data_IF_430493569370
#
_entry.id   IF_430493569370
#
_cell.length_a   1.000
_cell.length_b   1.000
_cell.length_c   1.000
_cell.angle_alpha   90.00
_cell.angle_beta   90.00
_cell.angle_gamma   90.00
#
_symmetry.space_group_name_H-M   'P 1'
#
loop_
_entity.id
_entity.type
_entity.pdbx_description
1 polymer ?
#
# COMPACT_ATOMS: atom_id res chain seq x y z
N UNK A 1 15.10 -2.41 -29.06
CA UNK A 1 14.02 -3.30 -28.04
C UNK A 1 13.32 -2.48 -26.77
N UNK A 2 11.92 -2.55 -27.11
CA UNK A 2 11.81 -1.34 -26.00
C UNK A 2 12.07 -1.17 -24.67
N UNK A 3 12.85 -0.03 -24.52
CA UNK A 3 13.62 0.55 -22.91
C UNK A 3 12.21 1.36 -22.27
N UNK A 4 11.29 0.98 -22.21
CA UNK A 4 10.25 1.39 -21.15
C UNK A 4 9.06 0.50 -20.63
N UNK A 5 9.26 0.58 -19.17
CA UNK A 5 8.12 0.36 -18.29
C UNK A 5 7.55 0.70 -17.15
N UNK A 6 6.32 0.05 -16.54
CA UNK A 6 6.11 0.81 -15.16
C UNK A 6 5.46 -1.04 -14.32
N UNK A 7 6.43 -0.70 -13.67
CA UNK A 7 5.88 -2.20 -12.73
C UNK A 7 5.27 -1.92 -11.34
N UNK A 8 3.88 -1.80 -10.92
CA UNK A 8 3.80 -1.86 -9.74
C UNK A 8 3.25 -3.17 -9.34
N UNK A 9 3.58 -3.22 -8.18
CA UNK A 9 3.69 -4.60 -7.30
C UNK A 9 2.71 -4.15 -5.65
N UNK A 10 2.08 -5.40 -5.60
CA UNK A 10 0.57 -4.89 -4.30
C UNK A 10 1.24 -5.47 -3.30
N UNK A 11 1.46 -4.98 -2.52
CA UNK A 11 1.74 -5.25 -1.27
C UNK A 11 0.80 -5.44 -0.31
N UNK A 12 1.03 -4.34 1.19
CA UNK A 12 0.37 -3.87 2.19
C UNK A 12 0.87 -3.05 3.30
N UNK A 13 0.02 -2.15 3.78
CA UNK A 13 0.55 -1.83 4.92
C UNK A 13 0.80 -2.97 6.75
N UNK A 14 0.82 -3.91 6.03
CA UNK A 14 0.78 -5.08 7.24
C UNK A 14 2.25 -5.82 6.74
N UNK A 15 2.96 -5.75 7.45
CA UNK A 15 4.31 -6.27 7.14
C UNK A 15 5.52 -5.30 6.59
N UNK A 16 5.33 -4.24 6.08
CA UNK A 16 6.13 -3.21 5.74
C UNK A 16 6.27 -1.81 6.49
N UNK A 17 5.12 -1.90 7.39
CA UNK A 17 4.78 -0.47 8.27
C UNK A 17 4.12 -0.93 9.31
N UNK A 18 3.38 -1.76 10.23
CA UNK A 18 2.76 -2.54 10.96
C UNK A 18 2.42 -3.77 11.16
N UNK A 19 1.62 -4.20 11.92
CA UNK A 19 1.70 -5.55 12.26
C UNK A 19 0.10 -6.01 12.89
N UNK A 20 -0.10 -7.14 12.42
CA UNK A 20 -1.79 -7.99 13.02
C UNK A 20 -1.40 -9.01 13.65
N UNK A 21 -1.79 -9.31 14.52
CA UNK A 21 -2.02 -10.50 15.41
C UNK A 21 -2.26 -11.98 14.78
N UNK A 22 -1.35 -12.89 14.62
CA UNK A 22 -2.02 -13.71 13.45
C UNK A 22 -1.80 -13.83 12.18
N UNK A 23 -0.37 -12.78 11.72
CA UNK A 23 -0.60 -12.31 10.19
C UNK A 23 1.18 -12.99 10.30
N UNK A 24 1.66 -13.15 10.84
CA UNK A 24 3.72 -13.20 10.88
C UNK A 24 3.86 -13.78 9.23
N UNK A 25 3.45 -14.65 8.49
CA UNK A 25 3.93 -15.54 7.51
C UNK A 25 3.10 -14.17 6.25
N UNK A 26 2.08 -13.33 6.20
CA UNK A 26 1.54 -12.59 5.20
C UNK A 26 2.46 -11.47 5.39
N UNK A 27 2.64 -10.90 6.88
CA UNK A 27 3.45 -9.64 7.10
C UNK A 27 4.78 -10.13 6.15
N UNK A 28 5.65 -11.06 6.57
CA UNK A 28 7.04 -11.26 6.17
C UNK A 28 7.02 -11.04 4.77
N UNK A 29 6.07 -12.13 4.02
CA UNK A 29 5.78 -12.02 2.41
C UNK A 29 5.69 -10.69 1.96
N UNK A 30 4.83 -9.75 2.40
CA UNK A 30 4.52 -8.85 2.06
C UNK A 30 5.75 -7.62 2.52
N UNK A 31 6.44 -7.84 3.44
CA UNK A 31 7.65 -6.91 3.79
C UNK A 31 8.99 -7.54 2.73
N UNK A 32 8.63 -9.14 2.32
CA UNK A 32 9.21 -9.25 1.03
C UNK A 32 9.21 -8.68 -0.19
N UNK A 33 8.07 -8.14 -0.33
CA UNK A 33 7.69 -7.49 -1.61
C UNK A 33 8.64 -6.12 -1.96
N UNK A 34 8.54 -5.44 -0.64
CA UNK A 34 9.29 -3.94 -0.24
C UNK A 34 10.49 -4.20 -0.71
N UNK A 35 11.44 -4.89 -0.25
CA UNK A 35 13.01 -5.63 -0.75
C UNK A 35 13.03 -6.04 -2.51
N UNK A 36 12.31 -6.86 -2.95
CA UNK A 36 12.05 -6.96 -3.79
C UNK A 36 11.46 -6.08 -5.48
N UNK A 37 11.05 -5.30 -4.76
CA UNK A 37 10.75 -3.40 -5.83
C UNK A 37 11.62 -2.81 -5.86
N UNK A 38 12.63 -3.18 -4.45
CA UNK A 38 13.14 -2.36 -4.49
C UNK A 38 14.97 -2.74 -4.81
N UNK A 39 15.28 -3.61 -4.60
CA UNK A 39 16.26 -4.25 -6.05
C UNK A 39 15.71 -3.73 -7.89
N UNK A 40 14.70 -4.43 -7.47
CA UNK A 40 14.28 -4.26 -9.28
C UNK A 40 14.37 -2.96 -9.42
N UNK A 41 13.69 -2.03 -8.90
CA UNK A 41 14.15 -0.60 -8.96
C UNK A 41 15.30 -0.35 -9.47
N UNK A 42 16.71 -0.40 -8.80
CA UNK A 42 17.97 -0.25 -9.02
C UNK A 42 18.06 -1.27 -10.34
N UNK A 43 18.25 -2.09 -10.35
CA UNK A 43 18.37 -3.26 -11.63
C UNK A 43 17.90 -2.88 -13.09
N UNK A 44 16.75 -2.03 -13.02
CA UNK A 44 15.67 -1.56 -14.54
C UNK A 44 15.94 -0.11 -14.94
N UNK A 45 16.57 0.35 -13.87
CA UNK A 45 16.83 1.96 -13.86
C UNK A 45 16.88 2.59 -15.95
N UNK A 46 17.80 1.91 -15.91
CA UNK A 46 18.64 2.46 -17.16
C UNK A 46 17.84 2.01 -18.17
N UNK A 47 17.14 1.20 -18.36
CA UNK A 47 16.08 0.77 -19.20
C UNK A 47 14.68 2.06 -19.18
N UNK A 48 14.48 3.00 -18.12
CA UNK A 48 13.32 3.90 -18.31
C UNK A 48 12.56 3.54 -17.65
N UNK A 49 12.41 2.15 -16.43
CA UNK A 49 11.97 1.17 -15.94
C UNK A 49 11.15 1.73 -14.62
N UNK A 50 10.10 1.94 -14.19
CA UNK A 50 9.58 2.51 -12.59
C UNK A 50 9.56 1.36 -11.58
N UNK A 51 9.83 1.16 -11.02
CA UNK A 51 9.07 -0.44 -9.81
C UNK A 51 8.45 0.58 -8.50
N UNK A 52 7.07 0.05 -8.42
CA UNK A 52 7.22 0.45 -7.10
C UNK A 52 5.82 -0.49 -6.53
N UNK A 53 5.57 -0.06 -5.28
CA UNK A 53 4.57 -0.73 -4.77
C UNK A 53 3.32 0.04 -4.05
N UNK A 54 2.40 -0.55 -4.03
CA UNK A 54 1.24 -0.13 -3.50
C UNK A 54 0.75 -0.66 -1.84
N UNK A 55 0.92 0.18 -0.81
CA UNK A 55 0.85 -0.75 0.62
C UNK A 55 -0.44 -0.41 0.92
N UNK A 56 -1.83 -1.23 0.87
CA UNK A 56 -3.69 -0.73 1.26
C UNK A 56 -3.53 -1.20 2.34
N UNK A 57 -3.87 0.08 3.37
CA UNK A 57 -5.04 -0.54 4.56
C UNK A 57 -5.75 -1.35 4.79
N UNK A 58 -7.00 -0.94 4.66
CA UNK A 58 -8.36 -1.80 5.12
C UNK A 58 -9.29 -1.62 3.93
N UNK A 59 -9.25 -2.10 2.85
CA UNK A 59 -9.49 -2.06 1.84
C UNK A 59 -10.83 -2.97 1.84
N UNK A 60 -12.49 -2.47 1.31
CA UNK A 60 -14.10 -3.25 1.18
C UNK A 60 -13.52 -3.92 0.49
N UNK A 61 -13.51 -5.75 -0.04
CA UNK A 61 -13.67 -5.91 -0.69
C UNK A 61 -14.58 -7.36 -1.05
N UNK A 62 -15.04 -7.98 -1.95
CA UNK A 62 -15.97 -9.05 -1.40
C UNK A 62 -15.19 -10.23 -0.92
N UNK A 63 -14.46 -10.03 -0.53
CA UNK A 63 -13.45 -11.45 0.46
C UNK A 63 -13.43 -10.69 1.80
N UNK A 64 -13.79 -9.31 2.17
CA UNK A 64 -13.38 -9.05 3.23
C UNK A 64 -14.44 -9.51 4.58
N UNK A 65 -13.60 -9.84 5.54
CA UNK A 65 -14.43 -10.17 6.79
C UNK A 65 -15.25 -9.10 7.16
N UNK A 66 -16.36 -9.41 8.33
CA UNK A 66 -17.09 -8.15 8.89
C UNK A 66 -16.05 -7.62 9.80
N UNK A 67 -15.48 -8.29 10.49
CA UNK A 67 -14.35 -7.60 11.32
C UNK A 67 -13.25 -6.98 10.68
N UNK A 68 -12.86 -6.97 9.33
CA UNK A 68 -12.26 -5.98 8.39
C UNK A 68 -12.76 -4.81 8.11
N UNK A 69 -13.90 -4.78 8.00
CA UNK A 69 -15.04 -3.82 7.73
C UNK A 69 -15.22 -3.02 8.73
N UNK A 70 -15.40 -3.53 9.91
CA UNK A 70 -15.12 -2.28 11.13
C UNK A 70 -13.71 -2.58 11.47
N UNK A 71 -12.85 -3.21 11.12
CA UNK A 71 -11.44 -2.49 11.22
C UNK A 71 -11.30 -1.19 10.33
N UNK A 72 -11.54 -0.85 9.37
CA UNK A 72 -11.34 0.09 8.39
C UNK A 72 -12.26 1.52 9.19
N UNK A 73 -13.62 1.04 9.74
CA UNK A 73 -14.23 2.34 10.37
C UNK A 73 -13.41 3.35 11.65
N UNK A 74 -12.71 2.26 11.67
CA UNK A 74 -11.74 2.32 13.28
C UNK A 74 -10.20 3.63 12.56
N UNK A 75 -9.94 3.89 11.27
CA UNK A 75 -9.52 4.58 10.15
C UNK A 75 -9.89 5.95 10.70
N UNK A 76 -8.77 6.96 10.55
CA UNK A 76 -9.02 8.34 10.63
C UNK A 76 -9.75 8.66 9.50
N UNK A 77 -10.09 7.70 8.38
CA UNK A 77 -10.86 8.56 7.33
C UNK A 77 -12.27 7.73 7.92
N UNK A 78 -12.36 6.97 8.91
CA UNK A 78 -13.50 6.69 9.44
C UNK A 78 -14.73 5.95 8.40
N UNK A 79 -14.25 4.95 7.59
CA UNK A 79 -14.46 3.70 6.34
C UNK A 79 -13.35 3.03 6.07
N UNK A 80 -13.45 2.03 5.86
CA UNK A 80 -12.80 0.90 4.70
C UNK A 80 -12.40 1.97 2.91
N UNK A 81 -11.56 1.56 2.83
CA UNK A 81 -11.57 2.29 1.22
C UNK A 81 -11.94 1.41 0.47
N UNK A 82 -11.74 1.82 -1.08
CA UNK A 82 -12.69 0.98 -2.05
C UNK A 82 -11.48 0.26 -2.60
N UNK A 83 -11.57 -0.56 -3.66
CA UNK A 83 -10.77 -1.32 -4.70
C UNK A 83 -10.19 0.36 -5.88
N UNK A 84 -11.31 1.26 -6.35
CA UNK A 84 -11.13 2.06 -7.09
C UNK A 84 -10.07 3.18 -6.89
N UNK A 85 -10.15 3.33 -5.02
CA UNK A 85 -9.30 4.06 -4.70
C UNK A 85 -8.21 3.92 -5.30
N UNK A 86 -7.79 2.42 -5.22
CA UNK A 86 -6.36 1.87 -5.02
C UNK A 86 -5.93 1.70 -6.46
N UNK A 87 -6.89 1.06 -7.51
CA UNK A 87 -6.63 1.20 -9.03
C UNK A 87 -6.27 2.75 -9.49
N UNK A 88 -6.76 3.86 -8.94
CA UNK A 88 -6.65 4.98 -9.21
C UNK A 88 -5.05 5.30 -8.95
N UNK A 89 -4.26 4.68 -7.90
CA UNK A 89 -3.12 4.89 -7.58
C UNK A 89 -2.42 3.92 -8.69
N UNK A 90 -2.58 2.81 -8.73
CA UNK A 90 -1.83 1.93 -9.64
C UNK A 90 -2.14 2.39 -11.15
N UNK A 91 -3.12 3.27 -11.56
CA UNK A 91 -2.62 4.03 -12.75
C UNK A 91 -1.99 4.94 -12.68
N UNK A 92 -1.89 5.88 -11.87
CA UNK A 92 -1.10 7.14 -11.54
C UNK A 92 0.46 6.26 -11.66
N UNK A 93 0.87 5.42 -11.01
CA UNK A 93 2.35 4.56 -10.87
C UNK A 93 2.40 4.52 -12.08
N UNK A 94 1.71 3.59 -13.28
CA UNK A 94 1.51 3.00 -14.42
C UNK A 94 1.68 4.55 -15.31
N UNK A 95 1.26 5.36 -15.20
CA UNK A 95 1.27 6.74 -16.17
C UNK A 95 3.15 7.05 -16.33
N UNK A 96 2.65 8.08 -17.15
CA UNK A 96 4.39 9.24 -17.31
C UNK A 96 4.32 9.96 -16.28
N UNK A 97 3.34 10.39 -15.63
CA UNK A 97 2.72 11.69 -14.80
C UNK A 97 3.81 11.11 -13.73
N UNK A 98 4.34 9.87 -13.23
CA UNK A 98 5.37 9.02 -12.45
C UNK A 98 6.00 8.74 -13.15
N UNK A 99 7.28 9.89 -13.62
CA UNK A 99 8.02 9.54 -14.47
C UNK A 99 9.76 9.26 -13.55
N UNK A 100 9.41 9.62 -12.55
CA UNK A 100 10.67 9.85 -11.59
C UNK A 100 10.48 9.20 -10.38
N UNK A 101 9.12 8.81 -9.80
CA UNK A 101 9.16 7.69 -8.80
C UNK A 101 9.05 6.50 -8.99
N UNK A 102 10.27 5.83 -8.32
CA UNK A 102 10.87 4.16 -8.11
C UNK A 102 11.23 3.82 -6.86
N UNK A 103 10.99 2.21 -6.48
CA UNK A 103 11.74 2.00 -5.26
C UNK A 103 10.55 2.09 -4.12
N UNK A 104 9.80 2.84 -4.40
CA UNK A 104 8.48 3.68 -3.12
C UNK A 104 7.54 2.58 -3.04
N UNK A 105 7.14 2.86 -1.70
CA UNK A 105 5.91 2.20 -1.28
C UNK A 105 5.05 3.25 -0.87
N UNK A 106 3.92 3.46 -1.69
CA UNK A 106 2.39 4.51 -1.76
C UNK A 106 1.74 3.63 -1.00
N UNK A 107 1.81 4.25 0.29
CA UNK A 107 0.34 3.96 1.68
C UNK A 107 -0.70 4.35 1.08
N UNK A 108 -1.67 3.90 0.78
CA UNK A 108 -3.24 4.13 0.89
C UNK A 108 -4.13 3.99 1.40
N UNK A 109 -4.43 4.39 3.07
CA UNK A 109 -5.16 3.29 4.50
C UNK A 109 -6.03 4.14 5.18
N UNK A 110 -6.37 5.77 4.85
CA UNK A 110 -7.19 6.30 5.06
C UNK A 110 -6.52 7.11 6.63
N UNK A 111 -5.43 7.22 6.57
CA UNK A 111 -4.51 7.47 7.84
C UNK A 111 -4.10 6.48 8.95
N UNK A 112 -4.58 5.29 8.99
CA UNK A 112 -4.71 4.07 10.21
C UNK A 112 -3.31 3.88 10.74
N UNK A 113 -1.92 4.30 9.30
CA UNK A 113 -0.86 3.55 9.86
C UNK A 113 0.41 4.92 10.95
N UNK A 114 -0.65 6.22 10.62
CA UNK A 114 0.23 7.18 11.41
C UNK A 114 -0.49 7.78 12.53
N UNK A 115 -1.01 7.34 12.95
CA UNK A 115 -2.30 7.46 14.82
C UNK A 115 -0.94 7.31 15.33
N UNK A 116 -0.96 8.84 16.00
CA UNK A 116 -0.13 8.44 17.20
C UNK A 116 -1.27 8.50 18.75
N UNK A 117 -2.39 9.28 18.60
CA UNK A 117 -3.01 9.43 19.95
C UNK A 117 -3.75 7.98 19.78
N UNK A 118 -3.84 7.10 20.92
CA UNK A 118 -4.69 5.97 21.52
C UNK A 118 -5.65 6.07 22.46
N UNK A 119 -6.14 7.11 22.79
CA UNK A 119 -7.20 7.78 23.99
C UNK A 119 -8.20 7.24 23.03
N UNK A 120 -9.64 8.34 23.65
CA UNK A 120 -11.16 7.85 23.36
C UNK A 120 -11.08 8.67 22.10
N UNK A 121 -11.74 8.31 21.33
CA UNK A 121 -12.29 9.18 19.95
C UNK A 121 -12.86 10.53 20.51
N UNK A 122 -13.29 11.05 20.99
CA UNK A 122 -13.12 12.48 21.36
C UNK A 122 -12.27 13.06 21.36
N UNK A 123 -10.66 12.66 21.32
CA UNK A 123 -9.41 13.27 21.41
C UNK A 123 -9.25 13.48 20.03
N UNK A 124 -9.78 13.11 18.80
CA UNK A 124 -9.59 13.06 17.25
C UNK A 124 -10.62 14.18 16.65
N UNK A 125 -11.94 14.01 17.29
CA UNK A 125 -12.81 14.16 16.48
C UNK A 125 -13.88 15.32 17.31
#
# INVERSE_FOLDING_TARGET
ERKYGRIVNMSSVTGPVVANPRSTIYGAAKAGILGMTRAQAIEVAADNITVNAIGPGWIKTPSSSPQEIVAGENCPARRPGTPDEIASVAVFLASQQASYLTGQLIVVDGGNTIQEYKGPREGYY
#
